data_IF_909905294625
#
_entry.id   IF_909905294625
#
_cell.length_a   1.000
_cell.length_b   1.000
_cell.length_c   1.000
_cell.angle_alpha   90.00
_cell.angle_beta   90.00
_cell.angle_gamma   90.00
#
_symmetry.space_group_name_H-M   'P 1'
#
loop_
_entity.id
_entity.type
_entity.pdbx_description
1 polymer ?
#
# COMPACT_ATOMS: atom_id res chain seq x y z
N UNK A 1 -2.14 -4.11 -1.98
CA UNK A 1 -1.65 -2.45 -1.80
C UNK A 1 -3.29 -2.50 -1.83
N UNK A 2 -3.16 -1.67 -0.85
CA UNK A 2 -4.57 -1.13 -0.47
C UNK A 2 -3.87 0.71 -0.58
N UNK A 3 -4.81 1.27 -1.59
CA UNK A 3 -4.01 2.98 -2.08
C UNK A 3 -5.45 3.96 -1.99
N UNK A 4 -5.16 5.04 -1.92
CA UNK A 4 -5.99 6.02 -1.97
C UNK A 4 -7.02 6.18 -3.56
N UNK A 5 -7.91 6.18 -3.74
CA UNK A 5 -8.32 6.21 -5.09
C UNK A 5 -7.86 7.31 -5.94
N UNK A 6 -7.07 7.07 -7.06
CA UNK A 6 -6.89 7.98 -8.09
C UNK A 6 -4.97 8.49 -7.08
N UNK A 7 -4.62 7.37 -6.99
CA UNK A 7 -3.15 8.11 -6.79
C UNK A 7 -2.09 7.01 -7.27
N UNK A 8 -1.40 8.01 -8.60
CA UNK A 8 -0.53 7.59 -10.02
C UNK A 8 1.08 6.88 -9.09
N UNK A 9 1.17 7.36 -8.29
CA UNK A 9 2.47 7.29 -7.71
C UNK A 9 2.64 6.01 -7.07
N UNK A 10 1.36 5.38 -6.69
CA UNK A 10 1.07 4.12 -5.91
C UNK A 10 1.17 2.54 -7.21
N UNK A 11 1.01 3.17 -8.24
CA UNK A 11 1.17 2.14 -9.24
C UNK A 11 2.46 2.00 -10.07
N UNK A 12 3.08 3.26 -10.17
CA UNK A 12 4.87 3.42 -10.08
C UNK A 12 5.07 2.33 -9.20
N UNK A 13 5.04 2.54 -7.84
CA UNK A 13 5.95 1.54 -6.95
C UNK A 13 5.24 0.23 -6.78
N UNK A 14 3.77 -0.41 -7.52
CA UNK A 14 3.90 -1.53 -7.67
C UNK A 14 4.62 -2.39 -9.10
N UNK A 15 4.70 -1.35 -9.99
CA UNK A 15 5.26 -1.68 -11.22
C UNK A 15 6.94 -2.11 -10.81
N UNK A 16 7.46 -1.20 -10.17
CA UNK A 16 8.97 -1.12 -9.18
C UNK A 16 9.36 -2.72 -8.44
N UNK A 17 7.99 -2.72 -7.48
CA UNK A 17 8.10 -4.26 -6.69
C UNK A 17 8.07 -5.13 -7.80
N UNK A 18 7.03 -5.35 -9.17
CA UNK A 18 7.32 -6.37 -9.89
C UNK A 18 8.47 -6.99 -10.81
N UNK A 19 9.39 -5.65 -11.21
CA UNK A 19 10.58 -5.56 -11.62
C UNK A 19 11.24 -5.67 -10.88
N UNK A 20 11.34 -6.15 -9.64
CA UNK A 20 12.85 -6.10 -9.25
C UNK A 20 12.86 -7.16 -8.32
N UNK A 21 11.51 -7.51 -7.92
CA UNK A 21 11.30 -8.86 -6.97
C UNK A 21 10.48 -10.00 -7.88
N UNK A 22 10.25 -9.55 -9.05
CA UNK A 22 9.32 -10.67 -9.53
C UNK A 22 7.91 -10.85 -9.30
N UNK A 23 7.53 -10.12 -8.14
CA UNK A 23 6.23 -10.02 -7.74
C UNK A 23 4.99 -9.30 -7.86
N UNK A 24 4.17 -9.66 -8.67
CA UNK A 24 3.12 -9.18 -8.61
C UNK A 24 1.94 -8.84 -7.82
N UNK A 25 1.62 -7.04 -7.74
CA UNK A 25 1.17 -6.37 -6.43
C UNK A 25 -0.56 -6.73 -6.44
N UNK A 26 -1.32 -7.24 -6.10
CA UNK A 26 -2.81 -6.54 -6.17
C UNK A 26 -3.37 -5.36 -5.67
N UNK A 27 -3.61 -4.65 -6.81
CA UNK A 27 -4.08 -2.98 -6.02
C UNK A 27 -5.44 -3.43 -6.03
N UNK A 28 -6.10 -2.52 -4.94
CA UNK A 28 -7.64 -2.39 -4.73
C UNK A 28 -7.65 -0.55 -4.04
N UNK A 29 -8.28 -0.06 -5.01
CA UNK A 29 -8.21 1.35 -4.77
C UNK A 29 -9.14 1.17 -3.70
N UNK A 30 -9.03 1.88 -2.17
CA UNK A 30 -9.69 2.26 -0.74
C UNK A 30 -9.96 3.01 -0.41
N UNK A 31 -11.33 3.45 -0.38
CA UNK A 31 -11.95 4.77 0.24
C UNK A 31 -11.67 4.22 1.42
N UNK A 32 -11.88 3.36 2.05
CA UNK A 32 -11.62 3.52 3.55
C UNK A 32 -10.57 3.01 4.39
N UNK A 33 -9.13 3.37 3.59
CA UNK A 33 -7.91 3.05 4.05
C UNK A 33 -7.55 3.17 5.57
N UNK A 34 -8.31 4.70 6.22
CA UNK A 34 -8.04 4.48 7.72
C UNK A 34 -8.34 3.81 8.69
N UNK A 35 -9.55 3.25 7.77
CA UNK A 35 -10.27 1.76 9.09
C UNK A 35 -9.27 0.33 8.78
N UNK A 36 -8.61 0.46 7.51
CA UNK A 36 -7.85 -1.06 7.37
C UNK A 36 -6.66 -0.27 7.85
N UNK A 37 -5.83 0.35 7.60
CA UNK A 37 -4.73 0.75 8.79
C UNK A 37 -4.77 0.55 10.15
N UNK A 38 -5.82 1.29 10.81
CA UNK A 38 -6.05 1.20 12.01
C UNK A 38 -6.40 -0.18 12.56
N UNK A 39 -6.93 -0.87 12.05
CA UNK A 39 -6.92 -2.33 12.27
C UNK A 39 -5.82 -3.28 11.81
N UNK A 40 -4.45 -2.56 11.46
CA UNK A 40 -3.35 -3.50 11.07
C UNK A 40 -2.49 -2.59 12.16
N UNK A 41 -2.68 -1.90 12.99
CA UNK A 41 -1.97 -1.27 14.11
C UNK A 41 -1.12 -0.16 13.30
N UNK A 42 -1.08 0.36 12.19
CA UNK A 42 -0.02 1.49 11.96
C UNK A 42 -0.78 3.17 12.25
N UNK A 43 -0.08 3.88 13.23
CA UNK A 43 -0.26 4.82 13.24
C UNK A 43 -0.52 5.51 12.61
N UNK A 44 -1.63 7.03 13.33
CA UNK A 44 -2.39 7.54 11.73
C UNK A 44 -1.03 8.59 11.73
N UNK A 45 0.04 9.01 12.24
CA UNK A 45 1.59 9.77 12.09
C UNK A 45 1.93 9.13 10.85
N UNK A 46 2.24 7.73 10.69
CA UNK A 46 2.71 7.39 9.44
C UNK A 46 2.15 7.20 8.52
N UNK A 47 0.76 7.74 8.63
CA UNK A 47 -0.01 7.56 7.12
C UNK A 47 0.69 7.88 6.25
N UNK A 48 0.13 7.05 4.91
CA UNK A 48 0.62 7.89 3.54
C UNK A 48 -0.22 7.88 2.33
N UNK A 49 0.10 7.52 0.89
CA UNK A 49 -0.75 7.17 0.17
C UNK A 49 -1.14 5.62 0.05
N UNK A 50 -0.40 4.48 0.26
CA UNK A 50 -0.73 3.48 0.37
C UNK A 50 -0.21 2.85 1.23
N UNK A 51 -1.02 1.22 1.68
CA UNK A 51 -0.49 0.31 2.77
C UNK A 51 -0.35 -1.04 1.83
N UNK A 52 1.15 -1.81 1.62
CA UNK A 52 1.03 -2.94 1.49
C UNK A 52 1.46 -4.30 2.11
N UNK A 53 0.69 -5.28 2.14
CA UNK A 53 0.64 -6.26 2.95
C UNK A 53 1.55 -7.12 2.25
N UNK A 54 2.94 -7.91 2.74
CA UNK A 54 3.58 -8.87 2.19
C UNK A 54 4.19 -9.76 2.88
N UNK A 55 4.09 -11.33 3.27
CA UNK A 55 3.92 -12.39 3.66
C UNK A 55 3.48 -12.26 5.07
N UNK A 56 2.32 -10.81 5.11
CA UNK A 56 1.47 -10.77 6.59
C UNK A 56 1.78 -9.29 7.31
N UNK A 57 3.41 -8.93 7.04
CA UNK A 57 4.23 -7.75 7.05
C UNK A 57 3.46 -6.47 6.55
N UNK A 58 3.14 -5.55 7.26
CA UNK A 58 2.69 -4.38 6.96
C UNK A 58 3.59 -3.04 6.37
N UNK A 59 3.54 -2.63 5.22
CA UNK A 59 4.35 -1.61 4.63
C UNK A 59 3.39 -0.41 4.07
N UNK A 60 3.78 1.11 4.76
CA UNK A 60 3.02 2.06 4.57
C UNK A 60 3.95 3.18 3.61
N UNK A 61 3.29 3.42 2.67
CA UNK A 61 4.38 4.56 1.92
C UNK A 61 5.16 4.14 0.82
N UNK A 62 5.55 4.95 0.77
CA UNK A 62 7.01 4.41 -0.62
C UNK A 62 8.41 4.14 0.27
N UNK A 63 8.08 2.54 0.74
CA UNK A 63 9.14 2.18 1.12
C UNK A 63 10.28 1.70 0.15
#
# INVERSE_FOLDING_TARGET
>A
MHRDPGCPCCEKWAQQVKAQFGRAVRVVDDANRPAFMKARGVPADLASCHTAIIDGMTFEGHV
#
